data_IF_884110750511
#
_entry.id   IF_884110750511
#
_cell.length_a   1.000
_cell.length_b   1.000
_cell.length_c   1.000
_cell.angle_alpha   90.00
_cell.angle_beta   90.00
_cell.angle_gamma   90.00
#
_symmetry.space_group_name_H-M   'P 1'
#
loop_
_entity.id
_entity.type
_entity.pdbx_description
1 polymer ?
#
# COMPACT_ATOMS: atom_id res chain seq x y z
N UNK A 1 18.00 41.47 8.61
CA UNK A 1 17.48 41.21 7.52
C UNK A 1 18.45 39.87 6.98
N UNK A 2 19.30 39.41 7.63
CA UNK A 2 20.34 38.40 7.98
C UNK A 2 19.30 36.84 8.10
N UNK A 3 18.89 36.83 8.75
CA UNK A 3 18.41 35.22 9.51
C UNK A 3 17.19 35.00 8.36
N UNK A 4 16.87 35.45 8.09
CA UNK A 4 15.60 35.67 6.93
C UNK A 4 16.01 34.93 5.68
N UNK A 5 17.30 35.43 5.34
CA UNK A 5 18.00 35.10 4.22
C UNK A 5 18.39 33.06 4.21
N UNK A 6 18.89 33.46 5.45
CA UNK A 6 19.22 31.84 6.15
C UNK A 6 17.84 30.91 6.14
N UNK A 7 16.71 31.46 6.76
CA UNK A 7 15.81 30.00 7.14
C UNK A 7 15.18 29.60 5.51
N UNK A 8 14.88 30.60 4.61
CA UNK A 8 14.27 30.10 3.64
C UNK A 8 14.89 29.25 2.83
N UNK A 9 16.34 28.89 2.72
CA UNK A 9 17.02 27.86 2.10
C UNK A 9 16.63 26.69 2.80
N UNK A 10 16.60 26.65 3.95
CA UNK A 10 16.14 26.00 5.12
C UNK A 10 15.16 25.02 4.94
N UNK A 11 13.82 25.96 4.86
CA UNK A 11 12.65 25.58 4.94
C UNK A 11 12.59 24.63 3.71
N UNK A 12 12.91 25.03 2.13
CA UNK A 12 13.07 24.72 1.20
C UNK A 12 13.80 23.28 1.17
N UNK A 13 15.09 23.44 1.71
CA UNK A 13 15.85 21.91 1.94
C UNK A 13 15.17 21.11 2.55
N UNK A 14 14.41 21.25 3.71
CA UNK A 14 13.39 20.29 4.01
C UNK A 14 12.39 19.73 3.59
N UNK A 15 11.88 20.54 2.67
CA UNK A 15 10.23 20.59 2.00
C UNK A 15 11.30 19.31 0.54
N UNK A 16 12.03 19.48 0.31
CA UNK A 16 12.91 18.80 -1.30
C UNK A 16 13.11 17.59 -0.18
N UNK A 17 13.62 17.81 1.08
CA UNK A 17 14.21 15.97 2.09
C UNK A 17 12.89 15.32 1.70
N UNK A 18 11.71 16.07 2.23
CA UNK A 18 10.73 15.47 2.80
C UNK A 18 9.55 14.84 1.30
N UNK A 19 9.82 15.82 0.76
CA UNK A 19 9.16 15.30 -1.14
C UNK A 19 9.97 14.00 -1.59
N UNK A 20 11.30 13.89 -1.66
CA UNK A 20 12.18 12.90 -2.12
C UNK A 20 11.70 11.66 -0.77
N UNK A 21 11.82 11.67 0.00
CA UNK A 21 11.47 10.62 0.79
C UNK A 21 10.11 10.06 0.89
N UNK A 22 9.12 11.11 0.37
CA UNK A 22 7.84 10.73 -0.02
C UNK A 22 7.74 9.85 -1.55
N UNK A 23 8.78 10.28 -1.95
CA UNK A 23 8.44 9.67 -3.56
C UNK A 23 9.56 8.28 -3.59
N UNK A 24 10.18 7.94 -2.80
CA UNK A 24 11.15 7.01 -2.49
C UNK A 24 9.89 5.83 -1.41
N UNK A 25 9.73 6.21 -0.58
CA UNK A 25 8.33 5.25 -0.29
C UNK A 25 7.42 4.72 -1.21
N UNK A 26 6.99 5.33 -1.92
CA UNK A 26 5.95 5.44 -3.12
C UNK A 26 6.55 4.81 -4.45
N UNK A 27 7.36 4.58 -4.37
CA UNK A 27 8.14 3.54 -5.24
C UNK A 27 7.93 2.49 -5.49
N UNK A 28 8.49 1.93 -6.90
CA UNK A 28 7.98 0.56 -6.89
C UNK A 28 8.97 -0.43 -6.37
N UNK A 29 10.21 -0.04 -5.98
CA UNK A 29 10.87 -0.49 -5.52
C UNK A 29 10.97 -0.75 -4.34
N UNK A 30 10.39 -0.19 -3.11
CA UNK A 30 10.02 0.21 -2.00
C UNK A 30 8.72 -0.75 -1.50
N UNK A 31 7.72 -0.85 -2.26
CA UNK A 31 6.68 -1.99 -2.49
C UNK A 31 7.39 -3.52 -2.61
N UNK A 32 8.55 -3.43 -3.52
CA UNK A 32 9.55 -4.40 -3.79
C UNK A 32 10.13 -4.72 -2.31
N UNK A 33 10.11 -4.25 -1.73
CA UNK A 33 11.29 -4.60 -0.59
C UNK A 33 10.36 -4.65 0.54
N UNK A 34 8.84 -3.64 0.66
CA UNK A 34 8.24 -4.78 1.57
C UNK A 34 7.36 -6.12 1.26
N UNK A 35 7.17 -6.42 -0.20
CA UNK A 35 6.94 -7.21 -0.68
C UNK A 35 7.81 -8.56 -0.17
N UNK A 36 9.58 -8.34 0.26
CA UNK A 36 10.13 -9.33 0.26
C UNK A 36 9.93 -9.39 1.50
N UNK A 37 10.04 -8.49 2.65
CA UNK A 37 10.14 -8.42 3.77
C UNK A 37 9.05 -9.40 4.35
N UNK A 38 7.69 -9.03 3.36
CA UNK A 38 6.44 -9.45 4.48
C UNK A 38 6.52 -11.08 4.03
N UNK A 39 7.02 -11.54 2.63
CA UNK A 39 6.96 -12.85 2.52
C UNK A 39 7.81 -13.67 3.65
N UNK A 40 9.37 -13.33 3.82
CA UNK A 40 10.08 -13.25 4.81
C UNK A 40 9.62 -13.68 5.83
N UNK A 41 8.83 -12.39 6.63
CA UNK A 41 8.69 -12.65 7.92
C UNK A 41 7.17 -13.24 7.79
N UNK A 42 6.20 -13.60 7.28
CA UNK A 42 4.97 -14.36 7.36
C UNK A 42 5.10 -15.85 6.59
N UNK A 43 5.77 -15.47 5.16
CA UNK A 43 5.56 -16.77 4.41
C UNK A 43 6.67 -17.49 4.37
N UNK A 44 7.75 -17.51 5.44
CA UNK A 44 8.84 -18.40 5.36
C UNK A 44 9.58 -17.65 3.90
N UNK A 45 9.62 -16.94 3.17
CA UNK A 45 9.98 -16.35 1.97
C UNK A 45 9.33 -17.65 0.76
N UNK A 46 8.62 -18.36 0.89
CA UNK A 46 8.00 -18.87 -0.56
C UNK A 46 7.24 -18.31 -1.30
N UNK A 47 6.52 -16.87 -0.95
CA UNK A 47 5.88 -15.71 -2.08
C UNK A 47 6.66 -15.03 -2.65
N UNK A 48 7.49 -15.22 -4.04
CA UNK A 48 8.35 -14.29 -4.99
C UNK A 48 7.73 -13.82 -5.88
N UNK A 49 7.16 -12.74 -5.83
CA UNK A 49 6.92 -12.06 -6.95
C UNK A 49 8.31 -11.72 -8.55
N UNK A 50 7.65 -11.51 -9.48
CA UNK A 50 8.58 -11.40 -10.69
C UNK A 50 8.33 -9.64 -10.26
N UNK A 51 7.22 -9.35 -10.09
CA UNK A 51 6.54 -7.76 -10.29
C UNK A 51 6.16 -7.42 -9.55
N UNK A 52 6.18 -6.61 -8.48
CA UNK A 52 4.93 -5.60 -7.68
C UNK A 52 5.16 -4.27 -7.96
N UNK A 53 4.02 -3.66 -8.80
CA UNK A 53 3.76 -2.37 -8.84
C UNK A 53 2.94 -1.52 -8.56
N UNK A 54 3.13 0.31 -8.02
CA UNK A 54 1.79 0.61 -7.66
C UNK A 54 0.74 1.05 -9.50
N UNK A 55 -0.79 1.01 -9.49
CA UNK A 55 -1.13 0.91 -10.28
C UNK A 55 -1.87 2.34 -10.19
N UNK A 56 -2.28 2.73 -11.13
CA UNK A 56 -3.89 3.87 -11.01
C UNK A 56 -5.16 2.96 -11.49
N UNK A 57 -4.91 1.84 -12.63
CA UNK A 57 -6.44 1.37 -13.31
C UNK A 57 -6.99 0.43 -12.38
N UNK A 58 -6.50 0.33 -10.84
CA UNK A 58 -6.86 -0.28 -9.62
C UNK A 58 -8.29 0.56 -9.01
N UNK A 59 -9.21 0.46 -9.55
CA UNK A 59 -10.74 1.34 -9.04
C UNK A 59 -11.61 0.83 -7.91
N UNK A 60 -11.82 -0.70 -8.38
CA UNK A 60 -12.34 -1.31 -7.17
C UNK A 60 -11.72 -2.43 -6.13
N UNK A 61 -10.76 -3.12 -6.59
CA UNK A 61 -9.77 -3.20 -5.48
C UNK A 61 -8.58 -2.84 -5.07
N UNK A 62 -7.95 -3.05 -4.14
CA UNK A 62 -7.19 -2.56 -3.44
C UNK A 62 -5.38 -3.13 -3.91
N UNK A 63 -5.86 -4.19 -4.73
CA UNK A 63 -4.65 -4.74 -5.22
C UNK A 63 -5.17 -6.15 -6.24
N UNK A 64 -4.40 -6.97 -7.12
CA UNK A 64 -4.23 -7.69 -7.74
C UNK A 64 -3.10 -8.57 -8.05
N UNK A 65 -3.25 -9.84 -8.11
CA UNK A 65 -2.26 -11.05 -8.17
C UNK A 65 -2.06 -11.77 -9.33
N UNK A 66 -1.53 -11.83 -10.51
CA UNK A 66 -1.38 -13.21 -11.67
C UNK A 66 -0.54 -14.35 -11.29
N UNK A 67 -0.96 -15.53 -10.50
CA UNK A 67 -0.01 -16.21 -10.09
C UNK A 67 0.75 -16.88 -11.54
N UNK A 68 0.19 -16.89 -12.03
CA UNK A 68 0.59 -17.56 -13.63
C UNK A 68 2.07 -16.87 -14.39
N UNK A 69 2.32 -15.64 -14.13
CA UNK A 69 3.17 -14.66 -14.33
C UNK A 69 3.94 -14.14 -12.79
N UNK A 70 2.91 -14.32 -11.98
CA UNK A 70 4.45 -13.69 -10.59
C UNK A 70 4.01 -12.38 -10.35
N UNK A 71 3.08 -11.82 -11.01
CA UNK A 71 2.85 -10.46 -11.20
C UNK A 71 1.74 -9.74 -10.43
N UNK A 72 2.26 -8.74 -9.56
CA UNK A 72 1.25 -7.58 -8.04
C UNK A 72 0.52 -6.50 -8.74
N UNK A 73 -0.11 -5.89 -8.44
CA UNK A 73 -0.36 -4.90 -8.67
C UNK A 73 -1.13 -4.54 -7.28
N UNK A 74 -0.83 -2.93 -7.03
CA UNK A 74 -0.83 -2.43 -5.77
C UNK A 74 -1.69 -0.75 -6.28
N UNK A 75 -2.72 -1.12 -5.47
CA UNK A 75 -3.53 0.27 -6.12
C UNK A 75 -3.19 1.36 -5.47
N UNK A 76 -2.65 2.59 -6.08
CA UNK A 76 -2.06 4.14 -6.06
C UNK A 76 -3.11 4.76 -5.24
N UNK A 77 -3.95 4.02 -4.39
CA UNK A 77 -4.83 5.01 -3.71
C UNK A 77 -4.74 4.44 -2.32
N UNK A 78 -3.53 3.58 -2.33
CA UNK A 78 -3.07 3.01 -0.93
C UNK A 78 -1.54 3.86 -0.53
N UNK A 79 -1.52 4.74 -1.28
CA UNK A 79 0.00 5.32 -1.45
C UNK A 79 -0.58 6.10 -0.11
N UNK A 80 -1.04 7.10 0.34
CA UNK A 80 -1.34 7.60 1.03
C UNK A 80 -2.03 6.95 2.38
N UNK A 81 -2.38 5.46 2.81
CA UNK A 81 -2.67 5.21 3.65
C UNK A 81 -1.69 4.50 4.56
N UNK A 82 -2.36 4.50 5.71
CA UNK A 82 -1.23 3.77 7.24
C UNK A 82 0.01 2.64 6.76
N UNK A 83 1.42 2.77 7.04
CA UNK A 83 1.92 1.58 6.34
C UNK A 83 1.32 0.09 6.48
N UNK A 84 0.77 0.28 7.44
CA UNK A 84 0.51 -1.03 8.35
C UNK A 84 -1.12 -1.82 7.46
N UNK A 85 -1.68 -0.89 6.86
CA UNK A 85 -3.06 -0.92 5.82
C UNK A 85 -2.32 -1.62 4.48
N UNK A 86 -1.40 -0.39 3.97
CA UNK A 86 -0.47 -1.35 2.96
C UNK A 86 0.05 -2.66 2.68
N UNK A 87 0.40 -3.31 4.12
CA UNK A 87 1.40 -4.28 4.50
C UNK A 87 0.08 -5.36 4.23
N UNK A 88 -0.99 -5.31 5.08
CA UNK A 88 -2.04 -6.18 4.77
C UNK A 88 -2.31 -6.35 3.22
N UNK A 89 -2.50 -5.45 2.62
CA UNK A 89 -3.41 -5.87 0.67
C UNK A 89 -1.97 -6.39 0.33
N UNK A 90 -0.46 -5.83 0.50
CA UNK A 90 0.42 -6.32 0.52
C UNK A 90 0.65 -8.24 0.26
N UNK A 91 0.73 -8.24 1.57
CA UNK A 91 0.85 -9.36 2.10
C UNK A 91 -0.34 -10.45 0.71
N UNK A 92 -1.92 -9.84 1.47
CA UNK A 92 -3.07 -10.48 0.85
C UNK A 92 -2.23 -10.86 -0.95
N UNK A 93 -2.20 -10.30 -1.53
CA UNK A 93 -1.77 -10.34 -2.77
C UNK A 93 -0.08 -11.84 -2.81
N UNK A 94 0.67 -11.37 -2.56
CA UNK A 94 1.77 -12.13 -1.84
C UNK A 94 1.06 -13.80 -1.73
N UNK A 95 0.03 -13.74 -0.95
CA UNK A 95 -0.51 -15.35 -0.51
C UNK A 95 -1.27 -16.01 -2.06
N UNK A 96 -1.71 -15.00 -2.65
CA UNK A 96 -2.34 -15.46 -3.87
C UNK A 96 -1.33 -15.83 -4.85
N UNK A 97 0.03 -15.89 -4.85
CA UNK A 97 0.97 -16.53 -5.60
C UNK A 97 0.77 -17.80 -4.95
N UNK A 98 0.89 -18.24 -3.82
CA UNK A 98 0.52 -19.80 -2.84
C UNK A 98 -0.76 -20.63 -2.72
N UNK A 99 -1.78 -19.40 -2.90
CA UNK A 99 -3.07 -20.11 -2.93
C UNK A 99 -3.78 -19.13 -4.08
N UNK A 100 -4.01 -19.55 -5.11
CA UNK A 100 -5.21 -18.84 -5.98
C UNK A 100 -6.43 -18.42 -5.14
N UNK A 101 -6.89 -19.23 -4.32
CA UNK A 101 -8.36 -18.71 -3.98
C UNK A 101 -8.63 -18.57 -2.38
N UNK A 102 -9.46 -18.10 -2.11
CA UNK A 102 -9.78 -17.39 -0.74
C UNK A 102 -10.30 -18.51 0.18
N UNK A 103 -9.66 -19.89 0.22
CA UNK A 103 -9.62 -21.09 0.88
C UNK A 103 -9.31 -20.37 2.56
N UNK A 104 -9.73 -21.54 3.53
CA UNK A 104 -8.74 -21.27 4.92
C UNK A 104 -7.70 -21.58 5.18
N UNK A 105 -6.88 -22.02 3.35
CA UNK A 105 -5.14 -21.60 4.04
C UNK A 105 -5.07 -20.45 3.31
N UNK A 106 -5.06 -19.81 2.57
CA UNK A 106 -5.40 -18.32 2.12
C UNK A 106 -5.26 -17.73 2.99
N UNK A 107 -7.01 -17.90 3.67
CA UNK A 107 -6.79 -16.99 5.20
C UNK A 107 -5.84 -17.22 6.82
N UNK A 108 -5.52 -18.20 6.43
CA UNK A 108 -4.45 -18.79 7.64
C UNK A 108 -3.23 -17.79 7.23
N UNK A 109 -2.87 -17.67 6.16
CA UNK A 109 -1.69 -16.87 5.86
C UNK A 109 -1.49 -15.69 5.68
N UNK A 110 -2.54 -14.93 5.25
CA UNK A 110 -3.09 -13.50 4.91
C UNK A 110 -3.51 -13.34 6.48
N UNK A 111 -3.94 -13.51 7.11
CA UNK A 111 -4.39 -13.03 8.65
C UNK A 111 -3.05 -13.55 9.84
N UNK A 112 -1.47 -13.81 9.09
CA UNK A 112 -0.84 -13.83 9.93
C UNK A 112 0.10 -12.04 10.26
N UNK A 113 -0.63 -11.46 9.45
CA UNK A 113 -0.01 -9.75 9.68
C UNK A 113 -0.87 -9.82 10.83
N UNK A 114 -0.67 -9.23 12.24
CA UNK A 114 -1.76 -8.85 13.34
C UNK A 114 -2.49 -8.33 13.48
N UNK A 115 -2.30 -6.78 12.27
CA UNK A 115 -3.35 -6.19 11.81
C UNK A 115 -4.57 -6.07 10.97
N UNK A 116 -4.53 -7.62 10.27
CA UNK A 116 -5.29 -7.84 9.52
C UNK A 116 -7.00 -7.70 9.13
N UNK A 117 -7.67 -7.62 9.91
CA UNK A 117 -8.98 -7.20 10.52
C UNK A 117 -9.07 -6.30 10.46
N UNK A 118 -8.16 -4.88 11.44
CA UNK A 118 -8.10 -3.49 11.80
C UNK A 118 -7.96 -2.94 10.31
N UNK A 119 -7.32 -3.51 8.95
CA UNK A 119 -6.55 -3.15 7.62
C UNK A 119 -8.15 -3.42 6.98
N UNK A 120 -9.08 -4.37 7.23
CA UNK A 120 -10.02 -5.03 6.56
C UNK A 120 -11.08 -3.91 6.68
N UNK A 121 -11.30 -3.72 8.10
CA UNK A 121 -12.26 -2.84 8.47
C UNK A 121 -11.83 -1.50 8.19
N UNK A 122 -10.57 -0.76 8.32
CA UNK A 122 -10.29 0.50 7.61
C UNK A 122 -10.90 0.67 5.81
N UNK A 123 -10.28 -0.62 5.43
CA UNK A 123 -10.62 -0.33 3.87
C UNK A 123 -12.13 -0.48 3.31
N UNK A 124 -12.81 -1.03 4.25
CA UNK A 124 -14.02 -0.71 4.37
C UNK A 124 -14.80 0.24 4.41
N UNK A 125 -14.36 0.80 5.46
CA UNK A 125 -14.93 2.70 5.67
C UNK A 125 -14.74 3.42 4.66
N UNK A 126 -12.89 3.40 4.25
CA UNK A 126 -12.57 4.12 3.20
C UNK A 126 -13.25 3.90 1.83
N UNK A 127 -13.50 2.40 1.31
CA UNK A 127 -14.88 2.51 0.36
C UNK A 127 -16.29 2.89 0.55
N UNK A 128 -16.71 3.04 1.01
CA UNK A 128 -17.99 3.66 1.79
C UNK A 128 -17.64 4.80 1.40
N UNK A 129 -16.81 5.71 2.11
CA UNK A 129 -16.78 7.36 1.89
C UNK A 129 -16.44 7.33 0.41
N UNK A 130 -15.58 6.49 -0.33
CA UNK A 130 -15.61 7.20 -1.84
C UNK A 130 -17.28 6.85 -2.14
N UNK A 131 -18.10 5.79 -2.18
CA UNK A 131 -19.43 6.06 -2.58
C UNK A 131 -20.00 6.96 -1.84
N UNK A 132 -19.98 7.48 -1.00
CA UNK A 132 -20.91 8.63 -0.32
C UNK A 132 -20.05 10.24 -0.01
N UNK A 133 -19.59 10.99 -1.24
CA UNK A 133 -18.46 11.70 -1.04
C UNK A 133 -19.64 12.49 -0.42
N UNK A 134 -18.95 13.98 0.61
CA UNK A 134 -19.45 14.44 1.76
C UNK A 134 -20.41 15.73 0.68
N UNK A 135 -21.27 16.06 0.87
CA UNK A 135 -22.22 16.99 0.01
C UNK A 135 -21.69 18.36 -0.23
N UNK A 136 -21.47 18.91 -0.94
CA UNK A 136 -20.77 20.09 -0.78
C UNK A 136 -21.91 21.33 -0.38
N UNK A 137 -21.70 21.76 0.48
CA UNK A 137 -22.29 22.75 1.21
C UNK A 137 -22.87 24.15 0.29
N UNK A 138 -22.30 24.47 -0.83
CA UNK A 138 -22.50 25.11 -1.58
C UNK A 138 -23.82 25.02 -2.71
N UNK A 139 -24.01 23.33 -2.62
CA UNK A 139 -25.37 23.02 -3.17
C UNK A 139 -26.37 23.23 -2.72
N UNK A 140 -26.78 23.97 -1.52
CA UNK A 140 -27.51 23.92 -0.73
C UNK A 140 -28.96 24.83 -1.42
#
# INVERSE_FOLDING_TARGET
AHWSATLVPRVVAKRRAAEAAARTRHSDEALAQMAERLSRTHLEGRARPTSITWSTRQHTRWGSATPSTGSIRISRRLADAPEWVLETVVLHELVHLLEAHHNDRFWELARRHPRARDAAQFLDGVAWAERHPAEDPDRG
#
